data_IF_082776488653
#
_entry.id   IF_082776488653
#
_cell.length_a   1.000
_cell.length_b   1.000
_cell.length_c   1.000
_cell.angle_alpha   90.00
_cell.angle_beta   90.00
_cell.angle_gamma   90.00
#
_symmetry.space_group_name_H-M   'P 1'
#
loop_
_entity.id
_entity.type
_entity.pdbx_description
1 polymer ?
#
# COMPACT_ATOMS: atom_id res chain seq x y z
N UNK A 1 -22.42 -1.86 -9.16
CA UNK A 1 -20.85 -1.82 -9.75
C UNK A 1 -19.62 -2.04 -9.11
N UNK A 2 -19.18 -2.20 -10.53
CA UNK A 2 -18.07 -3.06 -10.13
C UNK A 2 -16.87 -2.65 -8.94
N UNK A 3 -16.65 -3.44 -8.45
CA UNK A 3 -15.59 -3.41 -6.83
C UNK A 3 -14.15 -2.47 -8.14
N UNK A 4 -13.81 -1.58 -6.85
CA UNK A 4 -12.19 -1.10 -6.86
C UNK A 4 -11.14 -2.57 -6.97
N UNK A 5 -10.52 -2.24 -7.52
CA UNK A 5 -8.91 -3.51 -7.19
C UNK A 5 -8.11 -2.61 -6.65
N UNK A 6 -7.84 -2.29 -5.76
CA UNK A 6 -6.73 -1.67 -5.41
C UNK A 6 -5.67 -2.62 -5.00
N UNK A 7 -4.20 -2.15 -4.89
CA UNK A 7 -3.08 -2.62 -4.46
C UNK A 7 -2.59 -1.56 -3.73
N UNK A 8 -2.42 -2.41 -2.38
CA UNK A 8 -2.36 -2.21 -1.11
C UNK A 8 -0.59 -2.42 -0.77
N UNK A 9 0.11 -1.61 -0.69
CA UNK A 9 1.47 -0.99 -0.50
C UNK A 9 2.52 -1.14 1.05
N UNK A 10 3.04 -2.13 1.60
CA UNK A 10 3.38 -1.76 2.90
C UNK A 10 4.52 -2.69 3.46
N UNK A 11 5.59 -1.98 4.14
CA UNK A 11 6.84 -2.74 4.48
C UNK A 11 6.72 -4.46 4.61
N UNK A 12 7.58 -5.10 4.19
CA UNK A 12 7.94 -6.69 4.18
C UNK A 12 8.81 -7.03 5.12
N UNK A 13 10.13 -6.56 4.31
CA UNK A 13 11.49 -6.81 4.77
C UNK A 13 12.10 -5.55 4.90
N UNK A 14 11.32 -4.29 5.28
CA UNK A 14 11.64 -3.32 6.00
C UNK A 14 10.95 -3.29 7.45
N UNK A 15 10.42 -4.49 7.64
CA UNK A 15 9.88 -4.56 9.23
C UNK A 15 8.74 -4.95 9.21
N UNK A 16 8.31 -5.73 10.10
CA UNK A 16 6.71 -6.06 10.16
C UNK A 16 5.87 -5.25 11.37
N UNK A 17 6.62 -4.38 11.92
CA UNK A 17 6.13 -3.70 13.59
C UNK A 17 4.61 -3.34 12.93
N UNK A 18 4.20 -2.82 11.88
CA UNK A 18 2.91 -2.34 11.65
C UNK A 18 1.91 -3.49 10.65
N UNK A 19 2.11 -4.65 10.83
CA UNK A 19 1.83 -5.72 10.04
C UNK A 19 0.04 -5.45 10.79
N UNK A 20 -0.50 -5.52 12.09
CA UNK A 20 -1.73 -5.19 12.17
C UNK A 20 -2.01 -4.24 11.69
N UNK A 21 -1.37 -2.71 11.57
CA UNK A 21 -2.50 -2.29 11.16
C UNK A 21 -2.38 -1.73 9.66
N UNK A 22 -1.46 -2.73 8.96
CA UNK A 22 -1.73 -3.05 7.49
C UNK A 22 -3.30 -4.03 7.28
N UNK A 23 -3.20 -5.23 8.33
CA UNK A 23 -4.30 -5.62 8.21
C UNK A 23 -6.01 -5.05 8.53
N UNK A 24 -5.90 -3.85 9.46
CA UNK A 24 -7.12 -3.21 10.24
C UNK A 24 -7.47 -2.39 8.98
N UNK A 25 -6.40 -1.60 8.10
CA UNK A 25 -6.49 -0.96 6.96
C UNK A 25 -7.05 -1.71 5.66
N UNK A 26 -7.19 -2.65 5.70
CA UNK A 26 -7.08 -3.51 4.23
C UNK A 26 -8.54 -3.89 4.72
N UNK A 27 -9.01 -4.41 6.23
CA UNK A 27 -10.27 -4.62 6.37
C UNK A 27 -11.23 -3.70 6.02
N UNK A 28 -10.60 -2.08 6.51
CA UNK A 28 -11.53 -1.32 6.22
C UNK A 28 -12.05 -1.02 4.81
N UNK A 29 -10.52 -1.34 4.00
CA UNK A 29 -10.75 -0.99 2.28
C UNK A 29 -11.77 -2.00 1.88
N UNK A 30 -11.74 -3.43 2.48
CA UNK A 30 -12.70 -4.06 1.57
C UNK A 30 -14.26 -3.61 2.18
N UNK A 31 -14.83 -2.72 3.42
CA UNK A 31 -15.66 -2.41 3.42
C UNK A 31 -15.93 -1.50 2.66
N UNK A 32 -15.78 -0.82 1.39
CA UNK A 32 -16.02 0.19 0.99
C UNK A 32 -16.12 -0.30 -1.22
N UNK A 33 -16.67 -1.51 -0.99
CA UNK A 33 -16.78 -2.03 -2.16
C UNK A 33 -15.85 -2.15 -2.90
N UNK A 34 -14.42 -2.80 -2.31
CA UNK A 34 -13.38 -2.71 -3.27
C UNK A 34 -12.43 -4.08 -3.23
N UNK A 35 -11.53 -4.78 -3.74
CA UNK A 35 -11.13 -5.78 -3.47
C UNK A 35 -9.44 -5.64 -3.17
N UNK A 36 -8.87 -5.97 -2.45
CA UNK A 36 -7.79 -5.99 -2.63
C UNK A 36 -6.76 -6.89 -2.93
N UNK A 37 -5.95 -6.59 -3.65
CA UNK A 37 -5.28 -7.96 -4.64
C UNK A 37 -4.01 -8.33 -3.65
N UNK A 38 -3.58 -7.67 -3.17
CA UNK A 38 -2.54 -7.15 -2.13
C UNK A 38 -2.36 -7.70 -0.52
N UNK A 39 -3.86 -8.58 -0.52
CA UNK A 39 -4.54 -8.75 1.09
C UNK A 39 -3.41 -9.41 1.92
N UNK A 40 -2.66 -10.32 1.15
CA UNK A 40 -1.81 -10.81 2.34
C UNK A 40 -0.49 -10.23 3.21
N UNK A 41 -0.19 -8.84 2.05
CA UNK A 41 0.13 -7.85 2.96
C UNK A 41 -0.07 -7.98 4.76
N UNK A 42 -1.24 -7.65 4.97
CA UNK A 42 -1.66 -7.89 6.26
C UNK A 42 -1.59 -9.01 6.73
N UNK A 43 -1.07 -10.72 6.70
CA UNK A 43 -0.35 -11.58 7.27
C UNK A 43 0.56 -11.33 7.91
N UNK A 44 -0.12 -11.94 9.52
CA UNK A 44 1.08 -12.05 10.30
C UNK A 44 1.73 -13.34 9.82
N UNK A 45 1.31 -13.83 9.41
CA UNK A 45 2.84 -15.13 8.82
C UNK A 45 3.26 -14.74 7.70
N UNK A 46 3.31 -13.59 6.52
CA UNK A 46 4.03 -13.05 5.71
C UNK A 46 5.22 -13.61 5.35
N UNK A 47 6.24 -13.23 6.38
CA UNK A 47 7.65 -13.67 5.63
C UNK A 47 7.73 -15.54 5.41
N UNK A 48 6.95 -16.27 6.23
CA UNK A 48 6.74 -17.49 6.17
C UNK A 48 6.44 -18.00 4.72
N UNK A 49 4.88 -17.26 4.47
CA UNK A 49 4.46 -17.76 3.10
C UNK A 49 5.28 -17.43 1.87
N UNK A 50 6.02 -16.46 2.17
CA UNK A 50 6.72 -15.67 1.32
C UNK A 50 8.13 -16.24 0.83
N UNK A 51 8.30 -16.93 1.47
CA UNK A 51 9.81 -18.35 1.40
C UNK A 51 9.60 -19.32 0.45
N UNK A 52 7.84 -19.21 0.38
CA UNK A 52 7.40 -20.51 -0.86
C UNK A 52 7.46 -20.21 -2.17
N UNK A 53 8.06 -18.86 -2.23
CA UNK A 53 8.08 -18.22 -3.59
C UNK A 53 9.54 -18.03 -4.05
N UNK A 54 9.96 -17.36 -4.82
CA UNK A 54 11.11 -17.51 -5.48
C UNK A 54 11.62 -15.95 -5.62
N UNK A 55 12.23 -15.21 -5.41
CA UNK A 55 12.42 -13.67 -6.06
C UNK A 55 11.19 -13.22 -6.93
N UNK A 56 11.58 -14.16 -7.87
CA UNK A 56 11.59 -13.42 -9.58
C UNK A 56 9.72 -13.76 -9.17
N UNK A 57 9.40 -15.13 -8.62
CA UNK A 57 7.57 -15.33 -8.41
C UNK A 57 7.30 -13.87 -7.90
N UNK A 58 7.09 -13.77 -7.12
CA UNK A 58 6.49 -12.39 -6.02
C UNK A 58 6.98 -11.39 -7.13
N UNK A 59 8.13 -10.82 -7.83
CA UNK A 59 8.35 -9.59 -8.26
C UNK A 59 7.22 -10.16 -9.44
N UNK A 60 6.91 -11.17 -10.19
CA UNK A 60 6.17 -10.84 -11.55
C UNK A 60 4.48 -11.07 -10.83
N UNK A 61 4.29 -11.87 -9.63
CA UNK A 61 2.83 -11.95 -9.33
C UNK A 61 2.53 -10.30 -8.82
N UNK A 62 3.49 -9.58 -8.11
CA UNK A 62 3.38 -8.32 -7.77
C UNK A 62 3.16 -7.49 -8.66
N UNK A 63 3.73 -7.78 -10.23
CA UNK A 63 3.68 -6.50 -11.21
C UNK A 63 2.46 -6.90 -11.74
N UNK A 64 1.83 -8.02 -11.74
CA UNK A 64 0.86 -8.41 -12.03
C UNK A 64 -0.61 -7.51 -11.82
N UNK A 65 -0.02 -7.85 -10.30
CA UNK A 65 -1.56 -6.78 -9.41
C UNK A 65 -1.40 -5.57 -9.70
N UNK A 66 0.04 -4.53 -9.53
CA UNK A 66 0.10 -3.81 -9.88
C UNK A 66 -0.50 -3.38 -11.67
N UNK A 67 -0.45 -3.85 -12.62
CA UNK A 67 -1.27 -3.82 -13.67
C UNK A 67 -2.61 -3.71 -13.63
N UNK A 68 -2.92 -4.66 -13.00
CA UNK A 68 -4.45 -4.91 -12.71
C UNK A 68 -5.01 -3.92 -12.19
N UNK A 69 -4.67 -3.15 -10.83
CA UNK A 69 -5.33 -2.15 -9.72
C UNK A 69 -5.84 -0.93 -10.80
N UNK A 70 -6.91 -0.92 -9.95
CA UNK A 70 -7.46 1.07 -10.35
C UNK A 70 -6.55 1.64 -9.24
N UNK A 71 -6.19 1.59 -8.23
CA UNK A 71 -5.59 2.39 -7.28
C UNK A 71 -4.49 1.95 -6.13
N UNK A 72 -3.65 2.54 -6.39
CA UNK A 72 -2.74 2.35 -5.10
C UNK A 72 -2.78 3.11 -3.72
N UNK A 73 -2.89 2.06 -2.42
CA UNK A 73 -2.71 2.80 -1.19
C UNK A 73 -1.61 2.54 -0.81
N UNK A 74 -1.02 2.98 -0.32
CA UNK A 74 -0.12 2.64 0.37
C UNK A 74 0.79 3.44 2.03
N UNK A 75 1.25 2.45 2.74
CA UNK A 75 1.24 2.99 4.16
C UNK A 75 3.08 3.16 4.23
N UNK A 76 3.44 4.07 4.09
CA UNK A 76 5.04 4.48 4.01
C UNK A 76 5.38 5.20 5.39
N UNK A 77 5.08 4.85 6.64
CA UNK A 77 5.65 4.80 7.70
C UNK A 77 6.96 4.36 7.55
N UNK A 78 7.25 2.74 7.86
CA UNK A 78 8.41 1.94 7.64
C UNK A 78 9.04 2.17 6.45
N UNK A 79 10.39 2.35 6.50
CA UNK A 79 11.09 2.51 4.93
C UNK A 79 11.20 1.28 3.96
N UNK A 80 10.84 1.31 3.19
CA UNK A 80 11.05 -0.38 2.31
C UNK A 80 11.02 -0.28 1.14
N UNK A 81 12.82 -0.45 0.54
CA UNK A 81 13.14 -0.68 -0.68
C UNK A 81 11.73 -1.19 -1.82
N UNK A 82 11.15 -2.15 -1.40
CA UNK A 82 10.63 -2.72 -2.46
C UNK A 82 9.00 -1.37 -2.39
N UNK A 83 8.79 -1.33 -1.21
CA UNK A 83 7.37 -0.12 -1.32
C UNK A 83 7.80 0.75 -2.46
N UNK A 84 8.68 1.58 -2.25
CA UNK A 84 9.40 2.89 -3.40
C UNK A 84 9.52 2.22 -4.70
N UNK A 85 10.22 0.87 -4.49
CA UNK A 85 10.19 0.40 -6.43
C UNK A 85 8.58 0.45 -6.59
N UNK A 86 7.50 -0.01 -6.29
CA UNK A 86 6.01 -0.12 -6.45
C UNK A 86 5.67 1.03 -6.73
N UNK A 87 5.77 1.97 -5.95
CA UNK A 87 5.48 3.21 -6.06
C UNK A 87 5.86 3.90 -7.57
N UNK A 88 7.20 3.58 -7.66
CA UNK A 88 7.74 3.97 -9.44
C UNK A 88 7.32 3.52 -10.13
N UNK A 89 6.82 1.96 -10.21
CA UNK A 89 6.21 1.39 -11.30
C UNK A 89 4.85 1.73 -11.14
N UNK A 90 3.99 2.02 -10.40
CA UNK A 90 2.79 2.53 -10.49
C UNK A 90 2.14 3.98 -11.16
N UNK A 91 3.53 4.67 -11.22
CA UNK A 91 3.58 6.06 -11.75
C UNK A 91 3.64 6.10 -12.95
N UNK A 92 4.56 4.92 -13.66
CA UNK A 92 4.91 4.74 -14.46
C UNK A 92 3.55 4.04 -15.49
N UNK A 93 3.32 2.96 -15.02
CA UNK A 93 2.06 3.07 -15.75
C UNK A 93 0.63 3.64 -15.57
N UNK A 94 0.66 4.74 -15.09
CA UNK A 94 0.35 5.73 -14.88
C UNK A 94 -1.13 5.46 -13.88
N UNK A 95 -1.11 4.77 -12.65
CA UNK A 95 -1.63 4.88 -11.70
C UNK A 95 -2.26 5.09 -10.58
N UNK A 96 -3.15 5.86 -10.03
CA UNK A 96 -3.30 6.88 -9.04
C UNK A 96 -2.69 6.25 -8.37
N UNK A 97 -1.68 7.26 -6.89
CA UNK A 97 -1.34 6.29 -6.02
C UNK A 97 -1.33 7.27 -4.85
N UNK A 98 -1.99 7.01 -3.64
CA UNK A 98 -2.08 7.94 -2.73
C UNK A 98 -1.26 7.08 -1.60
N UNK A 99 -0.69 7.87 -0.84
CA UNK A 99 0.69 7.62 0.12
C UNK A 99 0.16 7.94 1.53
N UNK A 100 0.22 7.25 2.20
CA UNK A 100 -0.39 7.32 4.02
C UNK A 100 1.20 7.13 4.77
N UNK A 101 1.03 8.42 5.90
CA UNK A 101 2.51 7.95 6.97
C UNK A 101 1.62 8.83 8.23
N UNK A 102 2.59 8.36 8.86
CA UNK A 102 2.34 8.94 10.33
C UNK A 102 3.16 9.71 10.52
N UNK A 103 2.81 10.83 10.29
CA UNK A 103 4.00 12.17 10.01
C UNK A 103 4.89 12.87 11.28
N UNK A 104 4.16 11.99 12.92
CA UNK A 104 4.92 12.55 13.99
C UNK A 104 5.85 10.91 14.47
N UNK A 105 5.79 9.99 13.86
CA UNK A 105 7.00 8.66 13.54
C UNK A 105 7.72 8.32 12.45
N UNK A 106 7.29 9.55 11.59
CA UNK A 106 8.51 9.18 10.24
C UNK A 106 8.69 10.65 9.93
N UNK A 107 10.16 10.95 8.90
CA UNK A 107 9.87 11.85 7.89
C UNK A 107 10.10 11.35 6.15
N UNK A 108 8.87 11.07 5.55
CA UNK A 108 8.53 10.39 4.07
C UNK A 108 10.05 10.73 3.65
N UNK A 109 10.01 9.83 3.17
CA UNK A 109 11.48 9.59 2.20
C UNK A 109 11.20 11.13 0.72
N UNK A 110 12.50 11.96 1.00
CA UNK A 110 12.61 13.18 -0.12
C UNK A 110 11.91 12.76 -1.56
N UNK A 111 12.29 11.03 -2.41
CA UNK A 111 11.90 10.97 -3.10
C UNK A 111 10.45 10.68 -3.47
N UNK A 112 9.87 10.62 -2.55
CA UNK A 112 8.40 10.39 -2.62
C UNK A 112 7.76 11.52 -1.98
N UNK A 113 7.98 12.31 -0.92
CA UNK A 113 7.35 13.42 -0.72
C UNK A 113 7.44 14.60 -1.61
N UNK A 114 8.68 15.03 -2.01
CA UNK A 114 8.91 15.41 -3.45
C UNK A 114 8.42 14.89 -4.88
N UNK A 115 7.72 13.83 -5.15
CA UNK A 115 6.87 14.15 -6.47
C UNK A 115 5.71 14.15 -6.15
N UNK A 116 5.27 14.95 -7.61
CA UNK A 116 3.80 15.63 -7.33
C UNK A 116 2.98 15.10 -7.71
N UNK A 117 3.42 13.46 -8.58
CA UNK A 117 2.40 12.65 -9.21
C UNK A 117 1.47 12.11 -7.84
N UNK A 118 2.25 11.75 -6.90
CA UNK A 118 1.48 11.19 -5.61
C UNK A 118 0.58 12.09 -4.66
N UNK A 119 -0.30 11.63 -4.12
CA UNK A 119 -1.42 12.47 -3.16
C UNK A 119 -0.63 11.64 -2.03
N UNK A 120 -0.17 12.57 -1.22
CA UNK A 120 0.68 12.53 0.06
C UNK A 120 -0.79 13.05 0.77
N UNK A 121 -1.01 11.71 2.03
CA UNK A 121 -1.60 12.11 3.41
C UNK A 121 -1.09 11.89 4.74
N UNK A 122 -0.74 12.69 4.97
CA UNK A 122 -0.06 12.41 6.95
C UNK A 122 -1.25 12.62 7.64
N UNK A 123 -1.41 11.44 8.49
CA UNK A 123 -2.13 11.25 9.90
C UNK A 123 -1.51 11.05 10.99
N UNK A 124 -2.30 11.00 12.29
CA UNK A 124 -2.05 10.98 13.37
C UNK A 124 -2.66 9.36 14.16
N UNK A 125 -3.71 9.10 13.87
CA UNK A 125 -4.75 7.88 14.33
C UNK A 125 -5.10 6.99 13.37
N UNK A 126 -5.80 5.83 13.56
CA UNK A 126 -6.19 4.69 12.93
C UNK A 126 -7.49 5.40 12.27
N UNK A 127 -8.14 6.01 12.87
CA UNK A 127 -9.29 7.11 12.13
C UNK A 127 -9.44 7.75 11.06
N UNK A 128 -7.98 8.03 11.77
CA UNK A 128 -7.74 9.30 10.81
C UNK A 128 -7.46 8.68 8.92
N UNK A 129 -6.73 7.59 9.14
CA UNK A 129 -6.43 7.17 7.78
C UNK A 129 -7.64 6.39 7.23
N UNK A 130 -9.20 5.59 8.13
CA UNK A 130 -10.45 5.49 7.55
C UNK A 130 -10.92 6.66 6.91
N UNK A 131 -10.74 7.71 7.68
CA UNK A 131 -11.42 9.02 6.89
C UNK A 131 -10.52 9.04 5.57
N UNK A 132 -9.13 8.78 5.40
CA UNK A 132 -8.48 9.44 3.76
C UNK A 132 -8.81 8.27 3.04
N UNK A 133 -8.95 6.81 3.80
CA UNK A 133 -9.44 6.02 2.69
C UNK A 133 -10.91 6.47 2.04
N UNK A 134 -11.82 6.72 3.10
CA UNK A 134 -13.09 7.39 2.53
C UNK A 134 -12.82 8.05 0.86
N UNK A 135 -12.27 8.96 1.33
CA UNK A 135 -12.32 10.26 0.86
C UNK A 135 -11.31 9.65 -0.53
N UNK A 136 -10.75 8.72 -1.06
CA UNK A 136 -10.31 7.93 -1.96
C UNK A 136 -11.03 7.20 -2.58
N UNK A 137 -11.68 6.41 -2.05
CA UNK A 137 -12.80 5.12 -2.40
C UNK A 137 -14.42 5.88 -2.80
N UNK A 138 -14.48 6.57 -2.32
CA UNK A 138 -15.99 7.81 -2.86
C UNK A 138 -15.61 8.47 -3.72
N UNK A 139 -14.49 8.69 -4.48
CA UNK A 139 -14.52 9.46 -5.65
C UNK A 139 -14.65 8.77 -7.21
#
# INVERSE_FOLDING_TARGET
>A
MEPKKVYFAGSIRGGRDDAQLYSDLISYIKTKNAIVLTEHIGNNNLLKDEKKLTDKEIYLRDMAWMKECDVVIAECTRPSLGVGYELASAENLKKPVNVLYRNKECHLSAMISGDEYFKIFPYESKEDAFKIIDSILNN
#
